data_IF_087509090899
#
_entry.id   IF_087509090899
#
_cell.length_a   1.000
_cell.length_b   1.000
_cell.length_c   1.000
_cell.angle_alpha   90.00
_cell.angle_beta   90.00
_cell.angle_gamma   90.00
#
_symmetry.space_group_name_H-M   'P 1'
#
loop_
_entity.id
_entity.type
_entity.pdbx_description
1 polymer ?
#
# COMPACT_ATOMS: atom_id res chain seq x y z
N UNK A 1 17.85 -9.19 10.43
CA UNK A 1 16.39 -9.12 11.48
C UNK A 1 15.19 -8.74 10.50
N UNK A 2 15.34 -7.42 9.97
CA UNK A 2 14.67 -6.15 9.20
C UNK A 2 13.72 -7.48 7.94
N UNK A 3 14.89 -7.70 7.19
CA UNK A 3 14.28 -8.42 5.79
C UNK A 3 13.35 -9.67 6.11
N UNK A 4 14.01 -10.34 7.18
CA UNK A 4 13.22 -11.81 7.40
C UNK A 4 11.76 -11.27 8.20
N UNK A 5 11.71 -10.48 8.69
CA UNK A 5 10.56 -10.07 9.04
C UNK A 5 9.38 -9.48 8.24
N UNK A 6 10.20 -8.37 7.56
CA UNK A 6 9.19 -8.32 6.00
C UNK A 6 9.33 -8.93 5.18
N UNK A 7 9.64 -9.62 4.88
CA UNK A 7 9.69 -11.36 3.99
C UNK A 7 8.25 -12.07 4.59
N UNK A 8 8.14 -12.43 6.07
CA UNK A 8 7.15 -12.92 6.34
C UNK A 8 6.23 -12.50 6.51
N UNK A 9 5.87 -11.06 7.10
CA UNK A 9 4.84 -10.10 7.08
C UNK A 9 4.10 -9.73 5.50
N UNK A 10 5.21 -9.27 4.29
CA UNK A 10 4.42 -8.78 3.76
C UNK A 10 4.23 -10.17 2.35
N UNK A 11 4.28 -11.31 2.92
CA UNK A 11 4.07 -12.99 2.21
C UNK A 11 2.30 -12.81 2.93
N UNK A 12 2.48 -12.53 4.28
CA UNK A 12 1.11 -12.62 4.43
C UNK A 12 0.10 -11.39 4.49
N UNK A 13 0.83 -10.30 4.08
CA UNK A 13 -0.25 -9.42 3.68
C UNK A 13 -0.71 -9.77 1.96
N UNK A 14 0.45 -10.24 1.16
CA UNK A 14 -0.22 -10.29 -0.14
C UNK A 14 -0.98 -11.26 -0.39
N UNK A 15 -1.05 -12.46 0.44
CA UNK A 15 -1.87 -14.08 0.49
C UNK A 15 -2.82 -13.70 1.68
N UNK A 16 -3.28 -14.02 2.73
CA UNK A 16 -3.78 -14.24 4.15
C UNK A 16 -4.91 -12.68 3.88
N UNK A 17 -3.82 -11.31 4.26
CA UNK A 17 -5.00 -10.35 4.53
C UNK A 17 -5.87 -10.01 3.53
N UNK A 18 -5.14 -9.96 1.94
CA UNK A 18 -6.04 -9.28 1.75
C UNK A 18 -7.49 -10.19 0.75
N UNK A 19 -7.05 -11.59 1.26
CA UNK A 19 -8.51 -12.58 1.30
C UNK A 19 -9.32 -12.14 2.48
N UNK A 20 -8.52 -12.01 3.60
CA UNK A 20 -9.35 -11.79 4.86
C UNK A 20 -10.30 -10.39 4.31
N UNK A 21 -9.82 -9.48 3.88
CA UNK A 21 -10.72 -8.22 3.98
C UNK A 21 -11.23 -8.35 2.28
N UNK A 22 -11.18 -9.37 1.64
CA UNK A 22 -12.47 -9.39 0.51
C UNK A 22 -11.60 -8.54 -0.59
N UNK A 23 -10.43 -8.19 -0.63
CA UNK A 23 -9.78 -6.72 -1.14
C UNK A 23 -8.93 -7.25 -2.50
N UNK A 24 -9.43 -6.34 -3.68
CA UNK A 24 -8.51 -6.82 -4.98
C UNK A 24 -7.65 -5.57 -5.17
N UNK A 25 -6.76 -5.66 -4.19
CA UNK A 25 -5.08 -5.42 -4.77
C UNK A 25 -4.71 -6.01 -5.71
N UNK A 26 -4.36 -5.50 -7.00
CA UNK A 26 -4.47 -6.42 -7.85
C UNK A 26 -2.82 -6.85 -8.18
N UNK A 27 -2.06 -6.21 -7.57
CA UNK A 27 -0.43 -5.88 -7.56
C UNK A 27 0.16 -6.01 -6.59
N UNK A 28 -0.63 -5.94 -5.17
CA UNK A 28 -0.35 -6.29 -4.04
C UNK A 28 0.31 -4.97 -2.91
N UNK A 29 0.37 -3.96 -3.71
CA UNK A 29 0.67 -2.93 -3.75
C UNK A 29 0.77 -2.36 -1.77
N UNK A 30 -0.67 -2.82 -1.40
CA UNK A 30 -0.65 -2.85 0.34
C UNK A 30 0.16 -3.62 1.11
N UNK A 31 -0.20 -4.81 0.08
CA UNK A 31 0.11 -6.41 0.95
C UNK A 31 1.74 -6.23 1.08
N UNK A 32 2.67 -5.25 0.33
CA UNK A 32 3.80 -5.70 -0.01
C UNK A 32 4.56 -4.71 0.63
N UNK A 33 4.20 -2.90 -0.08
CA UNK A 33 4.74 -1.62 0.27
C UNK A 33 4.11 -1.58 1.63
N UNK A 34 2.87 -1.23 1.49
CA UNK A 34 2.02 -0.86 2.88
C UNK A 34 2.06 -1.72 4.16
N UNK A 35 2.38 -3.03 4.47
CA UNK A 35 3.03 -4.14 5.26
C UNK A 35 4.40 -4.03 5.89
N UNK A 36 5.53 -3.84 4.23
CA UNK A 36 6.50 -4.08 4.27
C UNK A 36 6.79 -2.48 4.84
N UNK A 37 6.61 -1.29 4.44
CA UNK A 37 6.97 -0.09 5.16
C UNK A 37 6.36 -0.11 6.21
N UNK A 38 4.94 -0.48 6.98
CA UNK A 38 5.36 -0.38 8.33
C UNK A 38 6.15 -1.05 9.31
N UNK A 39 6.88 -2.39 8.88
CA UNK A 39 7.29 -2.86 9.23
C UNK A 39 8.92 -2.55 9.49
N UNK A 40 9.75 -1.69 8.60
CA UNK A 40 10.60 -1.22 8.27
C UNK A 40 10.45 0.29 9.35
N UNK A 41 9.87 0.33 9.17
CA UNK A 41 9.15 1.80 9.74
C UNK A 41 9.47 1.88 12.02
N UNK A 42 8.72 0.62 12.12
CA UNK A 42 8.58 0.17 13.24
C UNK A 42 9.74 -0.26 13.79
N UNK A 43 10.51 -1.27 13.05
CA UNK A 43 11.89 -1.80 13.59
C UNK A 43 12.87 -1.39 12.86
N UNK A 44 12.82 0.55 12.47
CA UNK A 44 14.47 1.34 12.09
C UNK A 44 14.10 1.92 13.76
N UNK A 45 13.18 2.12 14.49
CA UNK A 45 12.84 2.08 15.87
C UNK A 45 14.00 1.38 16.75
N UNK A 46 13.81 0.04 16.96
CA UNK A 46 14.63 -0.74 17.25
C UNK A 46 16.54 -1.17 17.22
N UNK A 47 15.88 -0.73 15.50
CA UNK A 47 17.43 -1.21 14.95
C UNK A 47 19.03 0.28 14.85
N UNK A 48 18.02 1.10 14.16
CA UNK A 48 18.85 2.27 14.24
C UNK A 48 20.14 2.92 15.14
N UNK A 49 20.99 2.95 14.76
CA UNK A 49 21.96 3.31 15.65
C UNK A 49 22.37 4.65 15.29
N UNK A 50 22.58 5.80 16.47
CA UNK A 50 22.95 7.14 16.96
C UNK A 50 24.30 7.26 15.98
N UNK A 51 25.24 6.21 16.07
CA UNK A 51 26.47 6.09 15.55
C UNK A 51 26.37 6.15 14.38
N UNK A 52 25.66 5.38 13.76
CA UNK A 52 25.42 5.69 12.18
C UNK A 52 24.85 6.96 11.14
N UNK A 53 23.44 7.06 12.45
CA UNK A 53 22.58 8.21 12.15
C UNK A 53 22.94 9.27 11.90
N UNK A 54 23.63 9.68 13.03
CA UNK A 54 23.82 11.05 14.06
C UNK A 54 22.35 11.42 14.74
N UNK A 55 21.41 10.26 14.80
CA UNK A 55 20.38 10.38 15.35
C UNK A 55 19.50 10.17 16.35
N UNK A 56 19.78 10.37 17.48
CA UNK A 56 18.60 9.60 17.80
C UNK A 56 17.37 8.86 17.98
N UNK A 57 16.83 7.99 17.60
CA UNK A 57 15.90 7.08 17.01
C UNK A 57 14.98 6.80 17.93
N UNK A 58 13.44 7.15 18.51
CA UNK A 58 12.78 7.17 19.22
C UNK A 58 11.61 6.08 18.75
N UNK A 59 11.45 4.72 19.15
CA UNK A 59 10.57 3.64 18.74
C UNK A 59 9.17 4.19 18.81
N UNK A 60 8.89 5.04 20.11
CA UNK A 60 7.35 5.65 20.19
C UNK A 60 7.44 6.85 19.09
N UNK A 61 8.57 7.54 18.30
CA UNK A 61 8.08 8.40 17.38
C UNK A 61 7.89 7.39 16.52
N UNK A 62 8.60 6.33 16.11
CA UNK A 62 8.52 5.66 14.78
C UNK A 62 7.32 5.12 14.71
N UNK A 63 6.84 4.37 15.70
CA UNK A 63 5.23 4.07 15.72
C UNK A 63 3.73 5.18 15.69
N UNK A 64 4.31 6.21 16.20
CA UNK A 64 3.49 7.39 16.25
C UNK A 64 3.52 7.63 14.79
N UNK A 65 4.34 7.78 13.79
CA UNK A 65 4.60 8.65 12.94
C UNK A 65 4.57 7.22 11.64
N UNK A 66 4.53 6.19 11.51
CA UNK A 66 3.84 4.89 11.04
C UNK A 66 2.19 4.99 10.88
N UNK A 67 1.66 5.20 12.19
CA UNK A 67 0.14 4.93 12.22
C UNK A 67 0.04 6.22 11.72
N UNK A 68 0.38 7.59 11.97
CA UNK A 68 -0.30 8.72 11.74
C UNK A 68 -0.01 8.64 9.64
N UNK A 69 0.86 8.40 9.04
CA UNK A 69 0.90 8.28 7.88
C UNK A 69 0.41 7.07 7.02
N UNK A 70 -0.03 5.98 7.49
CA UNK A 70 -0.90 4.99 7.57
C UNK A 70 -2.51 5.45 7.86
N UNK A 71 -2.99 6.05 8.60
CA UNK A 71 -4.06 6.81 8.45
C UNK A 71 -4.34 7.47 7.75
N UNK A 72 -3.25 9.11 7.73
CA UNK A 72 -3.55 10.02 6.51
C UNK A 72 -3.93 9.64 5.26
N UNK A 73 -2.80 8.57 4.75
CA UNK A 73 -2.88 8.03 3.46
C UNK A 73 -4.04 7.19 2.99
N UNK A 74 -4.74 6.69 4.35
CA UNK A 74 -5.98 5.76 4.17
C UNK A 74 -7.22 6.92 3.94
N UNK A 75 -7.21 7.92 5.20
CA UNK A 75 -8.19 8.70 5.08
C UNK A 75 -8.30 10.14 3.61
N UNK A 76 -7.13 10.44 3.23
CA UNK A 76 -7.32 11.48 2.51
C UNK A 76 -7.22 10.76 1.07
N UNK A 77 -6.42 9.74 0.87
CA UNK A 77 -6.93 8.33 -0.63
C UNK A 77 -8.22 8.37 -0.52
N UNK A 78 -9.18 7.89 0.24
CA UNK A 78 -10.39 7.69 0.43
C UNK A 78 -11.29 8.67 -0.23
N UNK A 79 -11.29 10.05 0.65
CA UNK A 79 -11.49 11.15 0.60
C UNK A 79 -11.25 11.95 -1.15
N UNK A 80 -10.35 11.38 -1.59
CA UNK A 80 -9.86 11.85 -3.03
C UNK A 80 -10.41 11.04 -3.88
N UNK A 81 -10.58 9.61 -3.91
CA UNK A 81 -11.14 8.59 -4.70
C UNK A 81 -12.82 8.48 -4.71
N UNK A 82 -13.28 8.75 -3.94
CA UNK A 82 -15.04 9.24 -3.87
C UNK A 82 -14.87 10.53 -4.38
N UNK A 83 -14.35 11.39 -4.34
CA UNK A 83 -15.06 12.61 -4.70
C UNK A 83 -14.34 12.69 -6.52
N UNK A 84 -13.57 12.01 -6.79
CA UNK A 84 -13.37 11.63 -8.31
C UNK A 84 -14.64 10.65 -9.23
N UNK A 85 -14.65 9.50 -8.22
CA UNK A 85 -15.75 8.62 -8.63
C UNK A 85 -17.17 9.35 -8.46
N UNK A 86 -17.42 10.36 -7.75
CA UNK A 86 -18.90 10.86 -7.65
C UNK A 86 -18.65 12.48 -8.89
N UNK A 87 -17.39 12.40 -9.30
CA UNK A 87 -17.80 13.77 -10.34
C UNK A 87 -17.36 13.44 -11.94
N UNK A 88 -16.95 12.48 -12.07
CA UNK A 88 -16.28 11.77 -13.39
C UNK A 88 -15.95 10.57 -13.40
N UNK A 89 -16.03 9.79 -12.36
CA UNK A 89 -16.14 8.26 -12.39
C UNK A 89 -14.84 7.80 -12.21
N UNK A 90 -14.75 6.72 -11.72
CA UNK A 90 -13.41 6.17 -11.11
C UNK A 90 -12.98 5.33 -12.41
N UNK A 91 -13.85 4.14 -12.55
CA UNK A 91 -13.77 2.57 -13.01
C UNK A 91 -14.68 2.95 -14.49
N UNK A 92 -14.38 2.29 -14.92
CA UNK A 92 -14.71 1.95 -16.65
C UNK A 92 -16.05 0.77 -16.49
N UNK A 93 -17.04 1.39 -17.52
CA UNK A 93 -18.01 0.57 -17.94
C UNK A 93 -18.02 -1.00 -17.83
N UNK A 94 -19.02 -2.02 -17.40
CA UNK A 94 -18.52 -3.12 -17.01
C UNK A 94 -18.23 -3.84 -18.25
N UNK A 95 -18.83 -3.32 -19.58
CA UNK A 95 -18.81 -3.51 -21.34
C UNK A 95 -17.27 -3.88 -21.67
N UNK A 96 -17.08 -2.02 -21.54
CA UNK A 96 -14.64 -2.19 -21.39
C UNK A 96 -14.22 -2.60 -20.88
N UNK A 97 -14.20 -3.26 -18.95
CA UNK A 97 -13.93 -4.19 -18.21
C UNK A 97 -13.70 -5.56 -19.03
N UNK A 98 -14.41 -5.64 -19.81
CA UNK A 98 -14.90 -7.19 -20.49
C UNK A 98 -14.10 -7.27 -22.01
N UNK A 99 -14.41 -5.90 -22.39
CA UNK A 99 -13.77 -6.35 -23.75
C UNK A 99 -12.08 -5.96 -23.63
N UNK A 100 -11.63 -5.65 -22.40
CA UNK A 100 -10.00 -4.80 -21.67
C UNK A 100 -10.03 -3.44 -22.12
N UNK A 101 -8.87 -2.53 -21.42
CA UNK A 101 -8.84 -1.48 -21.61
C UNK A 101 -7.57 -1.28 -22.76
N UNK A 102 -6.83 -2.03 -23.30
CA UNK A 102 -6.43 -2.12 -24.52
C UNK A 102 -6.95 -1.72 -25.78
N UNK A 103 -8.21 -2.27 -25.96
CA UNK A 103 -9.07 -1.88 -26.90
C UNK A 103 -9.94 -1.16 -26.46
N UNK A 104 -10.65 -1.05 -25.24
CA UNK A 104 -12.10 0.11 -25.03
C UNK A 104 -11.28 1.47 -24.50
N UNK A 105 -10.23 1.74 -23.96
CA UNK A 105 -9.33 3.15 -24.05
C UNK A 105 -8.12 3.40 -25.17
N UNK A 106 -7.42 2.45 -25.47
CA UNK A 106 -6.19 2.45 -26.55
C UNK A 106 -6.84 2.42 -28.11
N UNK A 107 -7.74 1.39 -28.18
CA UNK A 107 -8.01 1.06 -29.25
C UNK A 107 -6.79 -0.06 -30.44
N UNK A 108 -5.66 -0.45 -29.27
CA UNK A 108 -4.88 -1.37 -29.36
C UNK A 108 -5.06 -2.58 -29.15
N UNK A 109 -4.25 -3.75 -29.93
CA UNK A 109 -4.15 -5.22 -29.62
C UNK A 109 -3.00 -5.58 -29.50
N UNK A 110 -2.75 -5.95 -28.17
CA UNK A 110 -1.45 -6.96 -28.00
C UNK A 110 -1.03 -8.23 -28.83
N UNK A 111 0.11 -8.25 -30.04
CA UNK A 111 -0.10 -9.52 -31.09
C UNK A 111 0.17 -10.94 -29.83
#
# INVERSE_FOLDING_TARGET
AIGLAAGICCYWGATTLKRMLDADDSLDVFGIHGIGGLVGAILTGVFALPELSGVEVSLGAQVIGAVATLAYSCIVSLIILVLIDKTMGLRVDEDQEQEGLDLSQHGEQVP
#
